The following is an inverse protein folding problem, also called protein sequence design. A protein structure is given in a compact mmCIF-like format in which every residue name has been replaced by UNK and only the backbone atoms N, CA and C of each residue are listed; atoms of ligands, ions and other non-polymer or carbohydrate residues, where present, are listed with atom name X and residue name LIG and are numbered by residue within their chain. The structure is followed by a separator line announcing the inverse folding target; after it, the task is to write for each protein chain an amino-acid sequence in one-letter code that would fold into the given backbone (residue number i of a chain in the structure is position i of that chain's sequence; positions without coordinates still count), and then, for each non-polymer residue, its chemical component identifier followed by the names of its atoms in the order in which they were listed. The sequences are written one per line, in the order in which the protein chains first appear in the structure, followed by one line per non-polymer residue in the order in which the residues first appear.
data_IF_955410893183
#
_entry.id   IF_955410893183
#
_cell.length_a   1.000
_cell.length_b   1.000
_cell.length_c   1.000
_cell.angle_alpha   90.00
_cell.angle_beta   90.00
_cell.angle_gamma   90.00
#
_symmetry.space_group_name_H-M   'P 1'
#
loop_
_entity.id
_entity.type
_entity.pdbx_description
1 polymer ?
#
# COMPACT_ATOMS: atom_id res chain seq x y z
N UNK A 1 -9.22 1.24 9.00
CA UNK A 1 -7.80 0.62 8.81
C UNK A 1 -7.47 0.52 8.22
N UNK A 2 -7.01 1.05 7.71
CA UNK A 2 -6.05 1.15 5.71
C UNK A 2 -5.26 2.12 6.99
N UNK A 3 -5.31 3.48 7.24
CA UNK A 3 -4.39 4.39 8.21
C UNK A 3 -3.75 3.81 9.33
N UNK A 4 -4.88 3.07 10.47
CA UNK A 4 -4.38 2.53 11.67
C UNK A 4 -3.33 1.50 11.10
N UNK A 5 -3.73 0.65 10.17
CA UNK A 5 -2.12 -0.06 9.95
C UNK A 5 -0.87 0.32 9.26
N UNK A 6 -1.47 1.74 8.59
CA UNK A 6 0.32 2.51 7.70
C UNK A 6 0.87 3.09 9.49
N UNK A 7 -0.21 3.73 9.81
CA UNK A 7 0.71 3.91 11.62
C UNK A 7 1.16 3.56 12.21
N UNK A 8 0.98 1.80 12.89
CA UNK A 8 1.59 0.76 12.99
C UNK A 8 2.63 0.93 12.27
N UNK A 9 3.15 0.55 10.90
CA UNK A 9 4.28 -0.09 10.55
C UNK A 9 5.24 1.21 10.34
N UNK A 10 5.13 2.26 10.63
CA UNK A 10 6.03 3.68 10.55
C UNK A 10 6.19 3.65 12.23
N UNK A 11 5.52 3.94 12.56
CA UNK A 11 6.17 3.44 14.47
C UNK A 11 7.40 2.54 14.77
N UNK A 12 7.03 1.50 14.11
CA UNK A 12 7.98 0.11 13.93
C UNK A 12 9.11 0.55 13.44
N UNK A 13 9.00 1.24 12.24
CA UNK A 13 10.07 1.57 11.21
C UNK A 13 11.25 2.89 12.32
N UNK A 14 10.61 3.21 12.89
CA UNK A 14 11.08 4.80 13.52
C UNK A 14 11.55 4.17 14.56
N UNK A 15 11.20 2.97 15.55
CA UNK A 15 11.91 2.63 16.67
C UNK A 15 13.29 2.05 15.92
N UNK A 16 12.76 0.88 15.12
CA UNK A 16 14.06 0.23 14.53
C UNK A 16 15.02 0.91 14.04
N UNK A 17 14.68 2.25 13.28
CA UNK A 17 15.97 3.19 12.55
C UNK A 17 16.41 4.26 14.00
N UNK A 18 15.94 4.42 15.19
CA UNK A 18 16.48 5.13 16.37
C UNK A 18 17.02 3.68 16.83
N UNK A 19 17.15 2.84 17.12
CA UNK A 19 17.67 1.60 17.64
C UNK A 19 18.99 1.35 16.47
N UNK A 20 18.74 1.60 15.77
CA UNK A 20 20.37 1.31 14.81
C UNK A 20 21.35 2.19 14.99
N UNK A 21 20.76 3.33 15.05
CA UNK A 21 21.53 4.93 15.28
C UNK A 21 22.51 4.91 17.19
N UNK A 22 21.47 4.26 17.74
CA UNK A 22 21.90 4.30 19.04
C UNK A 22 22.65 3.19 19.34
N UNK A 23 22.62 2.03 18.54
CA UNK A 23 23.67 1.00 18.30
C UNK A 23 24.82 0.87 17.47
N UNK A 24 25.16 1.65 16.52
CA UNK A 24 25.88 2.21 16.24
C UNK A 24 26.83 3.19 16.89
N UNK A 25 26.14 4.29 16.97
CA UNK A 25 26.74 5.09 18.15
C UNK A 25 27.93 4.26 19.63
N UNK A 26 27.25 3.80 20.04
CA UNK A 26 26.91 2.64 21.20
C UNK A 26 27.80 1.47 20.91
N UNK A 27 28.48 1.49 19.79
CA UNK A 27 29.24 0.06 19.33
C UNK A 27 30.57 -0.65 20.15
N UNK A 28 31.00 0.72 20.58
CA UNK A 28 32.44 0.35 21.40
C UNK A 28 31.80 -0.53 23.02
N UNK A 29 30.91 0.60 23.24
CA UNK A 29 30.33 0.27 24.65
C UNK A 29 29.01 -1.40 24.72
N UNK A 30 29.14 -1.59 23.62
CA UNK A 30 28.46 -3.01 23.04
C UNK A 30 29.28 -4.44 23.19
N UNK A 31 30.88 -3.64 22.38
CA UNK A 31 31.41 -4.92 22.74
C UNK A 31 32.11 -4.83 24.08
N UNK A 32 32.51 -3.55 24.34
CA UNK A 32 33.27 -3.91 25.93
C UNK A 32 32.36 -4.30 26.67
N UNK A 33 30.93 -4.79 26.98
CA UNK A 33 30.17 -5.66 27.57
C UNK A 33 29.77 -6.65 26.91
N UNK A 34 30.05 -7.13 26.08
CA UNK A 34 29.67 -8.45 25.19
C UNK A 34 28.32 -8.79 25.12
N UNK A 35 27.76 -7.43 24.93
CA UNK A 35 25.88 -7.86 24.68
C UNK A 35 25.90 -7.53 23.18
N UNK A 36 26.23 -7.74 22.43
CA UNK A 36 25.99 -7.99 20.97
C UNK A 36 24.44 -8.99 20.47
N UNK A 37 24.79 -10.09 21.35
CA UNK A 37 23.84 -11.32 20.57
C UNK A 37 22.75 -10.76 21.37
N UNK A 38 22.33 -10.04 22.15
CA UNK A 38 21.08 -9.32 22.91
C UNK A 38 20.64 -8.15 22.15
N UNK A 39 21.60 -7.66 21.65
CA UNK A 39 20.79 -6.59 20.85
C UNK A 39 20.87 -6.84 19.54
N UNK A 40 21.39 -7.63 18.54
CA UNK A 40 21.26 -8.55 17.70
C UNK A 40 19.40 -9.20 17.97
N UNK A 41 19.53 -9.75 18.31
CA UNK A 41 18.17 -10.86 19.01
C UNK A 41 16.83 -9.32 18.90
N UNK A 42 17.20 -8.53 19.62
CA UNK A 42 15.87 -7.08 20.14
C UNK A 42 15.84 -6.40 18.32
N UNK A 43 17.07 -6.47 17.76
CA UNK A 43 16.76 -5.99 16.28
C UNK A 43 16.00 -6.95 15.17
N UNK A 44 16.38 -8.27 15.36
CA UNK A 44 15.25 -9.12 14.64
C UNK A 44 13.87 -8.83 14.99
N UNK A 45 13.57 -9.28 16.28
CA UNK A 45 12.34 -9.29 17.04
C UNK A 45 11.71 -7.78 16.50
N UNK A 46 12.03 -6.67 16.24
CA UNK A 46 11.85 -5.73 15.93
C UNK A 46 11.77 -5.60 14.31
N UNK A 47 12.49 -6.10 13.47
CA UNK A 47 12.39 -6.33 12.04
C UNK A 47 10.92 -6.77 11.59
N UNK A 48 11.26 -8.36 12.19
CA UNK A 48 10.04 -9.22 12.18
C UNK A 48 8.81 -8.61 12.66
N UNK A 49 8.47 -7.56 13.21
CA UNK A 49 7.45 -7.05 13.35
C UNK A 49 6.98 -5.73 12.61
N UNK A 50 7.91 -5.04 12.00
CA UNK A 50 7.66 -4.30 10.96
C UNK A 50 7.56 -4.64 9.48
N UNK A 51 8.49 -6.26 9.21
CA UNK A 51 7.91 -6.64 7.96
C UNK A 51 6.18 -7.50 8.05
N UNK A 52 6.30 -8.21 9.23
CA UNK A 52 5.08 -8.22 9.57
C UNK A 52 3.32 -7.35 9.30
N UNK A 53 3.88 -5.95 9.65
CA UNK A 53 3.42 -4.92 9.53
C UNK A 53 2.88 -4.61 8.09
N UNK A 54 4.05 -4.37 7.79
CA UNK A 54 4.30 -4.20 6.20
C UNK A 54 3.32 -5.92 5.37
N UNK A 55 4.05 -6.93 5.43
CA UNK A 55 2.96 -7.58 4.90
C UNK A 55 1.58 -7.47 4.76
N UNK A 56 0.78 -7.10 6.06
CA UNK A 56 -0.44 -7.12 6.18
C UNK A 56 -1.06 -5.69 5.66
N UNK A 57 -0.24 -4.77 5.46
CA UNK A 57 -0.53 -3.33 4.34
C UNK A 57 -0.63 -4.02 2.89
N UNK A 58 0.52 -5.07 2.43
CA UNK A 58 0.37 -5.02 0.91
C UNK A 58 -0.73 -6.53 0.92
N UNK A 59 -1.12 -7.35 1.65
CA UNK A 59 -1.79 -8.30 1.67
C UNK A 59 -3.38 -7.79 1.10
N UNK A 60 -3.50 -6.66 2.08
CA UNK A 60 -4.74 -5.98 2.08
C UNK A 60 -4.55 -5.02 0.77
N UNK A 61 -3.79 -4.15 0.44
CA UNK A 61 -3.84 -3.60 -1.25
C UNK A 61 -4.28 -5.18 -2.20
N UNK A 62 -3.07 -5.86 -1.99
CA UNK A 62 -3.30 -6.63 -3.18
C UNK A 62 -4.97 -7.76 -3.38
N UNK A 63 -5.61 -7.82 -1.83
CA UNK A 63 -6.96 -8.43 -2.41
C UNK A 63 -8.02 -7.41 -2.96
N UNK A 64 -7.70 -6.10 -2.71
CA UNK A 64 -8.56 -5.25 -3.10
C UNK A 64 -8.60 -5.02 -4.73
N UNK A 65 -6.82 -4.65 -5.05
CA UNK A 65 -6.97 -4.61 -6.25
C UNK A 65 -7.57 -6.26 -7.25
N UNK A 66 -6.90 -7.08 -6.75
CA UNK A 66 -7.73 -8.37 -7.22
C UNK A 66 -9.06 -8.90 -7.31
N UNK A 67 -9.94 -7.99 -6.33
CA UNK A 67 -11.44 -7.90 -5.87
C UNK A 67 -11.89 -7.28 -7.39
N UNK A 68 -11.20 -6.21 -7.53
CA UNK A 68 -11.62 -4.90 -8.60
C UNK A 68 -11.41 -5.45 -10.10
N UNK A 69 -9.84 -6.78 -10.38
CA UNK A 69 -9.51 -7.27 -11.61
C UNK A 69 -10.97 -8.30 -11.97
N UNK A 70 -11.40 -8.92 -10.76
CA UNK A 70 -12.35 -10.10 -10.87
C UNK A 70 -13.43 -9.33 -11.54
N UNK A 71 -14.32 -8.69 -10.65
CA UNK A 71 -15.11 -7.28 -10.80
C UNK A 71 -14.93 -7.25 -12.65
N UNK A 72 -13.98 -6.80 -12.79
CA UNK A 72 -13.47 -6.44 -13.96
C UNK A 72 -14.10 -7.33 -15.44
N UNK A 73 -13.51 -8.60 -14.80
CA UNK A 73 -13.55 -10.16 -15.84
C UNK A 73 -14.62 -10.51 -15.60
N UNK A 74 -15.38 -9.99 -14.42
CA UNK A 74 -16.96 -10.29 -14.89
C UNK A 74 -17.70 -9.40 -15.52
N UNK A 75 -17.80 -8.09 -15.65
CA UNK A 75 -18.26 -7.01 -16.66
C UNK A 75 -17.86 -7.84 -18.13
N UNK A 76 -16.78 -7.55 -18.39
CA UNK A 76 -16.17 -7.88 -19.68
C UNK A 76 -17.51 -9.32 -20.14
N UNK A 77 -17.40 -10.25 -19.19
CA UNK A 77 -17.93 -11.49 -19.56
C UNK A 77 -19.37 -11.50 -19.56
N UNK A 78 -20.04 -10.94 -18.79
CA UNK A 78 -21.38 -10.37 -18.95
C UNK A 78 -22.07 -9.65 -20.07
N UNK A 79 -20.66 -8.78 -20.63
CA UNK A 79 -21.09 -7.37 -21.59
C UNK A 79 -21.06 -8.74 -22.73
N UNK A 80 -20.16 -9.65 -22.93
CA UNK A 80 -20.13 -10.51 -24.12
C UNK A 80 -21.31 -11.61 -24.44
N UNK A 81 -21.73 -12.19 -22.82
CA UNK A 81 -22.95 -12.75 -23.12
C UNK A 81 -24.48 -12.19 -23.14
N UNK A 82 -24.62 -10.56 -22.47
CA UNK A 82 -25.74 -10.27 -23.51
C UNK A 82 -25.30 -9.69 -24.48
N UNK A 83 -24.56 -9.05 -24.71
CA UNK A 83 -24.39 -8.62 -26.12
C UNK A 83 -24.41 -9.60 -27.54
N UNK A 84 -23.96 -10.69 -27.41
CA UNK A 84 -24.00 -11.62 -27.98
C UNK A 84 -25.32 -12.49 -28.38
N UNK A 85 -26.01 -12.38 -26.96
CA UNK A 85 -27.52 -12.39 -27.39
C UNK A 85 -28.57 -11.57 -28.03
N UNK A 86 -28.11 -10.32 -28.09
CA UNK A 86 -28.83 -9.31 -29.12
C UNK A 86 -28.31 -9.43 -30.22
N UNK A 87 -26.83 -10.00 -30.92
CA UNK A 87 -26.18 -9.92 -32.29
C UNK A 87 -27.10 -10.80 -32.73
N UNK A 88 -27.10 -12.06 -31.46
CA UNK A 88 -28.00 -13.24 -32.81
C UNK A 88 -29.18 -12.51 -32.51
N UNK A 89 -30.34 -11.82 -32.24
CA UNK A 89 -31.41 -11.11 -32.08
C UNK A 89 -31.52 -10.32 -33.17
N UNK A 90 -30.63 -10.05 -33.93
CA UNK A 90 -29.96 -9.20 -35.18
C UNK A 90 -30.66 -7.47 -34.52
N UNK A 91 -30.82 -7.22 -33.22
CA UNK A 91 -30.62 -5.81 -32.57
C UNK A 91 -29.64 -5.69 -32.66
N UNK A 92 -28.46 -5.88 -32.56
CA UNK A 92 -26.67 -5.31 -33.07
C UNK A 92 -26.33 -6.11 -33.97
N UNK A 93 -25.42 -5.62 -34.42
CA UNK A 93 -24.17 -6.38 -35.09
C UNK A 93 -22.65 -6.21 -34.41
N UNK A 94 -21.87 -7.39 -34.78
CA UNK A 94 -21.10 -7.55 -34.40
C UNK A 94 -19.69 -6.39 -34.22
N UNK A 95 -19.85 -5.56 -34.78
CA UNK A 95 -19.14 -4.62 -35.04
C UNK A 95 -19.51 -3.87 -33.99
N UNK A 96 -20.76 -3.29 -33.62
CA UNK A 96 -21.04 -2.60 -32.71
C UNK A 96 -20.63 -2.84 -31.18
N UNK A 97 -21.14 -4.54 -31.20
CA UNK A 97 -20.39 -4.94 -29.63
C UNK A 97 -19.09 -4.59 -29.43
N UNK A 98 -18.22 -5.14 -30.13
CA UNK A 98 -16.53 -4.84 -30.28
C UNK A 98 -16.71 -3.06 -30.02
N UNK A 99 -17.02 -2.00 -31.02
CA UNK A 99 -17.14 -0.61 -30.43
C UNK A 99 -17.54 -0.30 -28.57
N UNK A 100 -18.33 -0.92 -28.22
CA UNK A 100 -19.04 -0.81 -27.04
C UNK A 100 -18.56 -1.74 -26.36
N UNK A 101 -17.39 -2.57 -26.03
CA UNK A 101 -16.54 -2.92 -25.56
C UNK A 101 -15.42 -2.33 -25.20
N UNK A 102 -14.72 -1.71 -26.73
CA UNK A 102 -13.45 -0.89 -26.85
C UNK A 102 -13.92 0.40 -26.38
N UNK A 103 -14.91 0.91 -26.12
CA UNK A 103 -15.70 2.53 -25.62
C UNK A 103 -15.33 2.31 -23.72
N UNK A 104 -16.49 1.23 -23.32
CA UNK A 104 -16.49 0.41 -22.35
C UNK A 104 -15.16 0.56 -21.19
N UNK A 105 -13.92 -0.15 -22.30
CA UNK A 105 -12.60 -0.47 -21.82
C UNK A 105 -12.18 1.45 -21.28
N UNK A 106 -11.90 1.78 -23.05
CA UNK A 106 -11.49 3.29 -22.79
C UNK A 106 -12.17 4.08 -21.56
N UNK A 107 -13.28 4.12 -21.19
CA UNK A 107 -14.24 4.89 -20.08
C UNK A 107 -13.40 4.05 -18.48
N UNK A 108 -13.57 2.90 -18.26
CA UNK A 108 -13.17 2.49 -17.07
C UNK A 108 -12.24 2.55 -16.80
N UNK A 109 -10.98 2.39 -17.52
CA UNK A 109 -9.75 3.19 -17.18
C UNK A 109 -9.39 4.65 -16.60
N UNK A 110 -9.76 5.33 -17.31
CA UNK A 110 -9.41 7.24 -16.60
C UNK A 110 -10.44 6.74 -15.00
N UNK A 111 -11.08 6.22 -14.67
CA UNK A 111 -12.24 5.97 -13.55
C UNK A 111 -11.11 5.02 -12.52
N UNK A 112 -10.94 3.84 -12.71
CA UNK A 112 -9.77 3.10 -12.05
C UNK A 112 -8.27 3.90 -11.19
N UNK A 113 -7.75 5.13 -12.51
CA UNK A 113 -7.28 5.84 -12.43
C UNK A 113 -7.22 7.06 -11.02
N UNK A 114 -8.27 7.34 -11.35
CA UNK A 114 -8.81 8.73 -10.30
C UNK A 114 -8.91 8.06 -9.27
N UNK A 115 -9.33 6.54 -9.02
CA UNK A 115 -9.10 6.02 -7.51
C UNK A 115 -7.81 5.49 -7.40
N UNK A 116 -6.85 5.17 -7.92
CA UNK A 116 -5.63 4.97 -7.39
C UNK A 116 -5.01 6.42 -7.28
N UNK A 117 -5.27 7.66 -8.03
CA UNK A 117 -4.54 8.65 -7.37
C UNK A 117 -5.28 9.05 -6.03
N UNK A 118 -6.33 9.10 -6.03
CA UNK A 118 -6.93 9.34 -4.47
C UNK A 118 -6.31 8.31 -3.36
N UNK A 119 -5.84 6.79 -3.52
CA UNK A 119 -5.11 6.82 -2.83
C UNK A 119 -3.54 6.98 -2.64
N UNK A 120 -2.84 7.37 -3.79
CA UNK A 120 -2.00 8.21 -3.53
C UNK A 120 -2.05 8.95 -2.69
N UNK A 121 -2.75 10.36 -2.77
CA UNK A 121 -3.00 11.35 -2.45
C UNK A 121 -3.35 10.81 -0.86
N UNK A 122 -4.04 9.88 -0.25
CA UNK A 122 -4.07 9.44 1.13
C UNK A 122 -2.68 9.32 1.91
N UNK A 123 -2.20 8.78 1.15
CA UNK A 123 -0.16 7.99 1.37
C UNK A 123 0.55 9.48 1.15
N UNK A 124 0.33 10.33 0.38
CA UNK A 124 1.43 11.43 0.45
C UNK A 124 1.11 12.35 1.14
N UNK A 125 -0.35 12.67 1.98
CA UNK A 125 -0.84 13.37 3.22
C UNK A 125 -0.59 12.81 4.53
N UNK A 126 -0.72 11.28 4.13
CA UNK A 126 -0.17 10.86 5.74
C UNK A 126 1.46 10.96 6.10
N UNK A 127 2.15 10.99 4.59
CA UNK A 127 3.59 10.97 4.69
C UNK A 127 4.06 12.66 5.01
N UNK A 128 2.87 13.35 5.11
CA UNK A 128 2.91 14.78 5.08
C UNK A 128 3.27 15.31 6.91
N UNK A 129 1.47 14.89 7.54
CA UNK A 129 1.28 14.78 8.67
C UNK A 129 2.12 14.54 9.72
N UNK A 130 3.11 13.30 8.85
CA UNK A 130 4.27 13.63 9.73
C UNK A 130 5.55 13.56 9.41
N UNK A 131 5.68 14.37 8.84
CA UNK A 131 6.63 15.42 8.02
C UNK A 131 6.37 16.70 9.47
N UNK A 132 5.13 17.25 9.43
CA UNK A 132 4.54 17.94 10.39
C UNK A 132 4.74 17.83 12.10
N UNK A 133 4.64 16.11 12.06
CA UNK A 133 5.06 15.61 13.75
C UNK A 133 6.79 16.13 14.22
N UNK A 134 7.14 15.49 12.98
CA UNK A 134 9.01 15.70 13.06
C UNK A 134 9.34 17.27 13.12
N UNK A 135 8.69 18.29 12.57
CA UNK A 135 8.66 19.64 12.01
C UNK A 135 8.42 20.37 13.79
N UNK A 136 6.95 20.03 14.49
CA UNK A 136 6.62 20.48 15.54
C UNK A 136 7.13 20.19 16.68
N UNK A 137 7.49 19.07 16.79
CA UNK A 137 8.41 18.65 18.25
C UNK A 137 9.45 19.80 18.68
N UNK A 138 8.65 19.94 20.20
CA UNK A 138 9.96 20.97 20.34
C UNK A 138 11.27 21.07 20.57
N UNK A 139 11.68 21.98 19.85
CA UNK A 139 13.23 21.26 19.88
C UNK A 139 14.36 21.20 21.10
N UNK A 140 15.02 20.03 21.18
CA UNK A 140 15.41 19.87 22.49
C UNK A 140 16.16 20.98 23.23
N UNK A 141 16.10 21.75 24.45
CA UNK A 141 16.86 22.50 25.14
C UNK A 141 18.23 22.52 24.86
N UNK A 142 19.16 23.36 23.85
CA UNK A 142 20.64 23.05 23.60
C UNK A 142 20.96 23.53 24.77
N UNK A 143 22.44 22.68 25.14
CA UNK A 143 23.45 22.59 25.91
C UNK A 143 24.35 23.72 25.66
#
# INVERSE_FOLDING_TARGET
LFRRRLDEKFDRGSENQAFLVETVTGVETLKAMAVEPQMQRRWEEQLAAYVTASFRVLSLNNTASQAVQMINKLVVAATLYFGAKLVIGGDLTVGELVAFNMLAGRVSMPVLRLAQIWQDFHQARLSIDRLGDILNTIPEPGF
#
